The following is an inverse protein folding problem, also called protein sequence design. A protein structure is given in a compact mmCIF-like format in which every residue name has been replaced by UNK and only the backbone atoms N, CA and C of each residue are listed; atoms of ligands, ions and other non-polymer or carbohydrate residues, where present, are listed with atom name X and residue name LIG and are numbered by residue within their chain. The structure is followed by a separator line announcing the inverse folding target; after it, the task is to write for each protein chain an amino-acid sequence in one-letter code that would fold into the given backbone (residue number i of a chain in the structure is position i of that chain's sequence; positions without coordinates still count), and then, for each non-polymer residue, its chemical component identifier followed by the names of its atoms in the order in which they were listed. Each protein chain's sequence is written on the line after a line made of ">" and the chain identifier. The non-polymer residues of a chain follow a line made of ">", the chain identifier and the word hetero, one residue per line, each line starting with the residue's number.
data_IF_740960988013
#
_entry.id   IF_740960988013
#
_cell.length_a   1.000
_cell.length_b   1.000
_cell.length_c   1.000
_cell.angle_alpha   90.00
_cell.angle_beta   90.00
_cell.angle_gamma   90.00
#
_symmetry.space_group_name_H-M   'P 1'
#
loop_
_entity.id
_entity.type
_entity.pdbx_description
1 polymer ?
#
# COMPACT_ATOMS: atom_id res chain seq x y z
N UNK A 1 -26.43 -17.18 15.63
CA UNK A 1 -26.40 -17.28 14.78
C UNK A 1 -26.00 -15.76 13.64
N UNK A 2 -24.99 -14.33 15.01
CA UNK A 2 -25.09 -13.80 14.71
C UNK A 2 -23.77 -13.03 14.89
N UNK A 3 -22.65 -13.85 14.36
CA UNK A 3 -21.17 -13.62 14.71
C UNK A 3 -20.32 -14.11 13.32
N UNK A 4 -20.92 -14.00 12.45
CA UNK A 4 -19.92 -14.33 10.68
C UNK A 4 -20.38 -13.37 9.52
N UNK A 5 -21.27 -11.67 10.46
CA UNK A 5 -21.27 -10.97 9.31
C UNK A 5 -20.13 -9.91 9.52
N UNK A 6 -19.74 -9.28 11.26
CA UNK A 6 -18.72 -8.43 11.37
C UNK A 6 -17.24 -8.89 11.01
N UNK A 7 -16.99 -9.86 10.43
CA UNK A 7 -15.52 -10.15 10.13
C UNK A 7 -15.24 -10.30 8.33
N UNK A 8 -16.42 -10.31 7.60
CA UNK A 8 -16.40 -9.89 6.39
C UNK A 8 -16.63 -8.51 5.59
N UNK A 9 -17.14 -7.97 6.42
CA UNK A 9 -17.26 -6.32 6.39
C UNK A 9 -16.01 -5.55 6.04
N UNK A 10 -14.94 -5.61 6.80
CA UNK A 10 -13.29 -4.79 6.02
C UNK A 10 -13.13 -5.42 4.65
N UNK A 11 -13.52 -6.10 4.69
CA UNK A 11 -12.26 -6.99 3.29
C UNK A 11 -13.57 -6.98 1.99
N UNK A 12 -14.54 -6.60 2.36
CA UNK A 12 -15.89 -6.63 1.68
C UNK A 12 -15.63 -4.94 0.97
N UNK A 13 -15.11 -4.17 1.70
CA UNK A 13 -14.95 -2.54 1.81
C UNK A 13 -13.83 -2.64 0.89
N UNK A 14 -12.55 -3.21 0.94
CA UNK A 14 -11.18 -2.92 0.66
C UNK A 14 -11.04 -3.73 -0.93
N UNK A 15 -12.33 -5.24 -1.11
CA UNK A 15 -12.57 -5.43 -2.02
C UNK A 15 -13.37 -4.87 -3.23
N UNK A 16 -14.60 -4.01 -2.38
CA UNK A 16 -15.54 -3.11 -3.30
C UNK A 16 -14.40 -1.90 -3.62
N UNK A 17 -13.44 -1.14 -2.47
CA UNK A 17 -12.19 -0.32 -3.50
C UNK A 17 -11.60 -0.47 -4.48
N UNK A 18 -11.24 -1.63 -4.73
CA UNK A 18 -10.39 -2.36 -5.51
C UNK A 18 -11.46 -3.18 -6.85
N UNK A 19 -12.55 -3.03 -6.65
CA UNK A 19 -13.33 -3.17 -7.75
C UNK A 19 -14.27 -2.73 -8.23
N UNK A 20 -14.75 -1.56 -7.66
CA UNK A 20 -15.42 -0.59 -8.43
C UNK A 20 -14.59 -0.14 -9.66
N UNK A 21 -14.99 -0.35 -10.78
CA UNK A 21 -14.60 0.56 -11.88
C UNK A 21 -15.01 1.55 -11.62
N UNK A 22 -13.82 2.63 -11.31
CA UNK A 22 -14.79 4.16 -11.88
C UNK A 22 -15.06 4.09 -13.07
N UNK A 23 -16.05 4.36 -13.09
CA UNK A 23 -17.07 4.61 -14.41
C UNK A 23 -16.47 5.69 -15.55
N UNK A 24 -15.65 5.52 -15.75
CA UNK A 24 -14.73 6.11 -16.32
C UNK A 24 -15.45 6.06 -18.13
N UNK A 25 -16.73 5.86 -18.30
CA UNK A 25 -17.45 5.95 -19.93
C UNK A 25 -16.94 7.71 -20.03
N UNK A 26 -15.70 7.75 -20.40
CA UNK A 26 -15.59 8.57 -21.63
C UNK A 26 -15.10 8.29 -22.37
N UNK A 27 -14.89 7.20 -23.23
CA UNK A 27 -14.43 7.09 -24.70
C UNK A 27 -14.19 8.62 -25.29
N UNK A 28 -13.19 8.95 -24.97
CA UNK A 28 -12.68 10.22 -25.62
C UNK A 28 -11.77 9.74 -26.17
N UNK A 29 -11.76 9.73 -27.47
CA UNK A 29 -9.89 9.03 -28.30
C UNK A 29 -8.63 9.77 -27.39
N UNK A 30 -8.05 9.34 -26.46
CA UNK A 30 -6.35 9.76 -26.26
C UNK A 30 -5.98 10.47 -27.80
N UNK A 31 -6.67 11.65 -27.96
CA UNK A 31 -5.91 12.61 -28.28
C UNK A 31 -4.31 12.49 -27.46
N UNK A 32 -3.16 11.80 -28.31
CA UNK A 32 -1.68 12.26 -27.46
C UNK A 32 -1.51 13.82 -27.69
N UNK A 33 -1.99 14.59 -26.79
CA UNK A 33 -1.49 15.46 -26.15
C UNK A 33 -0.18 15.21 -25.68
N UNK A 34 0.97 15.84 -26.16
CA UNK A 34 2.31 15.49 -25.58
C UNK A 34 1.84 16.53 -24.09
N UNK A 35 1.02 16.01 -23.35
CA UNK A 35 1.07 16.08 -21.82
C UNK A 35 2.83 15.43 -20.85
N UNK A 36 3.81 16.53 -21.20
CA UNK A 36 4.86 16.36 -20.83
C UNK A 36 4.54 15.46 -19.64
N UNK A 37 5.05 13.90 -19.86
CA UNK A 37 5.54 12.97 -18.77
C UNK A 37 6.38 13.82 -17.68
N UNK A 38 5.60 13.90 -16.35
CA UNK A 38 6.81 14.45 -14.99
C UNK A 38 7.64 13.39 -15.13
N UNK A 39 9.02 13.33 -15.96
CA UNK A 39 9.99 13.40 -16.40
C UNK A 39 11.19 13.18 -15.25
N UNK A 40 11.54 12.31 -14.30
CA UNK A 40 12.56 12.49 -13.38
C UNK A 40 13.61 13.16 -14.34
N UNK A 41 14.62 14.29 -13.17
CA UNK A 41 15.64 14.67 -13.60
C UNK A 41 16.87 13.57 -13.07
N UNK A 42 16.72 12.90 -14.51
CA UNK A 42 18.14 12.08 -14.43
C UNK A 42 19.78 12.65 -14.31
N UNK A 43 19.52 14.05 -14.41
CA UNK A 43 20.58 14.55 -14.44
C UNK A 43 21.24 15.27 -12.63
N UNK A 44 20.29 14.60 -11.84
CA UNK A 44 20.55 14.97 -10.70
C UNK A 44 20.52 13.50 -9.66
N UNK A 45 21.85 13.58 -8.70
CA UNK A 45 21.82 12.82 -7.65
C UNK A 45 20.62 12.26 -6.87
N UNK A 46 19.94 10.88 -6.94
CA UNK A 46 18.99 10.83 -6.00
C UNK A 46 19.40 10.16 -5.68
N UNK A 47 19.10 9.83 -4.24
CA UNK A 47 19.01 8.43 -3.28
C UNK A 47 18.04 7.73 -3.08
N UNK A 48 18.24 6.59 -3.06
CA UNK A 48 16.71 5.75 -3.22
C UNK A 48 15.17 6.05 -2.50
N UNK A 49 15.68 6.72 -1.28
CA UNK A 49 14.99 7.60 -0.58
C UNK A 49 14.15 8.48 -1.38
N UNK A 50 14.93 9.59 -2.00
CA UNK A 50 14.23 10.66 -2.19
C UNK A 50 13.30 10.46 -3.55
N UNK A 51 13.92 9.19 -3.98
CA UNK A 51 12.88 8.45 -4.57
C UNK A 51 11.86 7.67 -4.56
N UNK A 52 12.09 7.31 -3.88
CA UNK A 52 10.65 6.37 -2.65
C UNK A 52 9.54 7.88 -2.15
N UNK A 53 9.92 8.73 -1.91
CA UNK A 53 9.14 10.17 -1.76
C UNK A 53 8.05 10.14 -2.19
N UNK A 54 8.39 10.47 -3.82
CA UNK A 54 7.84 10.66 -4.75
C UNK A 54 6.81 10.20 -4.90
N UNK A 55 6.34 9.01 -4.49
CA UNK A 55 5.22 8.16 -4.69
C UNK A 55 4.49 7.86 -3.47
N UNK A 56 5.33 7.76 -1.80
CA UNK A 56 5.50 7.47 -0.73
C UNK A 56 5.49 8.65 0.09
N UNK A 57 4.57 9.82 0.19
CA UNK A 57 4.66 10.98 0.43
C UNK A 57 4.30 11.10 1.82
N UNK A 58 4.81 11.84 2.95
CA UNK A 58 4.52 12.28 4.32
C UNK A 58 3.17 11.95 4.57
N UNK A 59 2.05 12.69 3.62
CA UNK A 59 0.94 11.88 4.04
C UNK A 59 -0.03 10.74 3.85
N UNK A 60 0.84 10.58 2.58
CA UNK A 60 0.39 9.00 2.43
C UNK A 60 1.05 7.78 3.24
N UNK A 61 2.27 7.78 3.78
CA UNK A 61 2.90 7.52 5.43
C UNK A 61 2.05 7.35 6.73
N UNK A 62 1.85 8.55 6.89
CA UNK A 62 0.51 8.86 7.64
C UNK A 62 -0.49 8.01 7.80
N UNK A 63 -0.82 8.19 6.22
CA UNK A 63 -2.52 7.55 6.38
C UNK A 63 -1.96 6.29 6.10
N UNK A 64 -0.52 5.35 6.18
CA UNK A 64 -0.62 3.90 6.24
C UNK A 64 -0.35 4.01 7.96
N UNK A 65 0.08 4.56 8.75
CA UNK A 65 0.54 4.08 10.09
C UNK A 65 -0.81 4.15 10.75
N UNK A 66 -2.35 5.41 10.46
CA UNK A 66 -3.36 5.66 11.26
C UNK A 66 -3.94 4.59 10.82
N UNK A 67 -4.27 4.12 9.61
CA UNK A 67 -4.64 2.84 9.14
C UNK A 67 -4.57 1.27 10.18
N UNK A 68 -3.24 1.44 9.62
CA UNK A 68 -2.68 0.20 10.85
C UNK A 68 -2.63 0.17 12.08
N UNK A 69 -2.75 1.11 12.75
CA UNK A 69 -2.81 1.55 14.02
C UNK A 69 -4.58 1.25 14.40
N UNK A 70 -5.31 1.85 13.86
CA UNK A 70 -6.38 2.29 14.03
C UNK A 70 -7.42 0.35 13.83
N UNK A 71 -6.79 -0.55 12.75
CA UNK A 71 -7.13 -1.85 12.72
C UNK A 71 -6.54 -2.84 14.10
N UNK A 72 -5.34 -2.41 14.52
CA UNK A 72 -4.41 -3.00 15.39
C UNK A 72 -5.67 -2.96 16.59
N UNK A 73 -6.03 -1.54 17.07
CA UNK A 73 -6.84 -1.40 18.34
C UNK A 73 -8.37 -2.06 18.01
N UNK A 74 -9.14 -1.85 16.54
CA UNK A 74 -10.45 -2.77 16.50
C UNK A 74 -9.96 -4.66 16.54
N UNK A 75 -8.68 -4.73 16.04
CA UNK A 75 -8.25 -6.17 16.84
C UNK A 75 -8.48 -6.99 17.73
N UNK A 76 -7.70 -5.66 18.65
CA UNK A 76 -7.70 -5.58 20.24
C UNK A 76 -8.95 -5.47 20.72
N UNK A 77 -9.77 -4.79 20.51
CA UNK A 77 -11.40 -5.10 21.13
C UNK A 77 -11.90 -6.06 20.85
N UNK A 78 -11.83 -6.50 19.55
CA UNK A 78 -12.25 -7.94 19.15
C UNK A 78 -11.63 -9.69 20.11
N UNK A 79 -10.57 -9.20 20.55
CA UNK A 79 -10.54 -9.82 21.55
C UNK A 79 -8.69 -10.78 21.28
N UNK A 80 -8.30 -9.69 20.30
CA UNK A 80 -6.85 -10.37 19.91
C UNK A 80 -6.04 -10.03 21.05
N UNK A 81 -5.33 -10.90 21.48
CA UNK A 81 -4.28 -10.72 22.69
C UNK A 81 -3.21 -10.62 22.27
N UNK A 82 -2.26 -10.67 21.39
CA UNK A 82 -1.39 -9.97 21.10
C UNK A 82 -0.80 -8.77 21.27
N UNK A 83 0.29 -8.70 21.82
CA UNK A 83 0.75 -7.32 22.24
C UNK A 83 0.94 -6.29 20.96
N UNK A 84 0.38 -5.00 20.54
CA UNK A 84 0.82 -4.45 19.68
C UNK A 84 1.07 -3.20 20.11
N UNK A 85 2.55 -2.60 19.54
CA UNK A 85 2.61 -1.09 19.43
C UNK A 85 2.43 0.02 18.23
N UNK A 86 1.98 1.26 18.61
CA UNK A 86 1.75 1.51 17.38
C UNK A 86 2.86 1.69 16.70
N UNK A 87 2.94 1.80 14.82
CA UNK A 87 3.88 1.88 13.95
C UNK A 87 3.93 3.21 13.72
N UNK A 88 5.26 3.78 13.62
CA UNK A 88 5.29 4.89 12.92
C UNK A 88 6.13 5.08 11.79
N UNK A 89 6.32 6.12 10.94
CA UNK A 89 6.58 6.25 9.76
C UNK A 89 7.81 6.18 9.48
N UNK A 90 8.81 5.65 10.95
CA UNK A 90 9.91 5.12 10.50
C UNK A 90 9.97 3.34 10.57
N UNK A 91 9.29 3.19 11.17
CA UNK A 91 8.09 1.56 11.07
C UNK A 91 7.99 1.21 9.77
N UNK A 92 7.53 1.51 9.44
CA UNK A 92 6.14 2.11 8.34
C UNK A 92 7.24 1.87 6.97
N UNK A 93 8.45 2.54 6.64
CA UNK A 93 9.12 2.33 5.88
C UNK A 93 10.49 1.42 5.90
N UNK A 94 10.61 0.78 7.52
CA UNK A 94 11.37 -0.39 7.19
C UNK A 94 10.10 -1.55 6.88
N UNK A 95 9.29 -1.47 7.09
CA UNK A 95 8.42 -2.47 5.95
C UNK A 95 8.46 -2.64 4.75
N UNK A 96 8.22 -1.30 4.38
CA UNK A 96 8.16 -0.89 3.22
C UNK A 96 9.03 -1.56 2.69
N UNK A 97 10.45 -1.32 3.14
CA UNK A 97 11.81 -2.01 2.64
C UNK A 97 12.28 -3.33 2.48
N UNK A 98 11.63 -4.10 3.51
CA UNK A 98 11.32 -5.40 3.53
C UNK A 98 10.46 -5.99 2.23
N UNK A 99 9.61 -5.35 2.12
CA UNK A 99 8.66 -5.76 1.23
C UNK A 99 9.40 -5.94 -0.37
N UNK A 100 9.77 -4.85 -0.94
CA UNK A 100 10.54 -4.36 -1.80
C UNK A 100 11.22 -5.13 -1.79
N UNK A 101 12.42 -5.54 -0.86
CA UNK A 101 13.24 -6.71 -0.93
C UNK A 101 12.70 -7.92 -1.45
N UNK A 102 11.49 -8.02 -0.84
CA UNK A 102 11.22 -9.49 -1.21
C UNK A 102 10.96 -9.53 -2.38
N UNK A 103 10.11 -8.29 -2.89
CA UNK A 103 9.88 -8.58 -4.70
C UNK A 103 10.59 -8.45 -5.07
N UNK A 104 11.98 -7.90 -5.12
CA UNK A 104 13.15 -7.65 -5.75
C UNK A 104 14.05 -9.33 -6.14
N UNK A 105 13.93 -9.98 -5.03
CA UNK A 105 15.26 -11.37 -4.72
C UNK A 105 14.34 -11.91 -5.46
N UNK A 106 15.75 -12.80 -5.88
CA UNK A 106 15.48 -13.74 -7.02
C UNK A 106 14.77 -15.14 -6.07
N UNK A 107 13.52 -15.61 -6.57
CA UNK A 107 13.18 -16.46 -6.05
C UNK A 107 14.12 -17.89 -6.12
N UNK A 108 14.47 -18.27 -5.65
CA UNK A 108 15.61 -19.59 -5.77
C UNK A 108 14.84 -20.47 -6.73
N UNK A 109 15.03 -21.13 -7.59
CA UNK A 109 14.43 -21.64 -8.71
C UNK A 109 14.89 -23.07 -8.34
N UNK A 110 13.63 -23.48 -7.53
CA UNK A 110 13.67 -24.65 -7.25
C UNK A 110 14.08 -25.54 -7.98
N UNK A 111 15.11 -26.43 -8.19
CA UNK A 111 14.77 -27.37 -9.04
C UNK A 111 14.34 -28.65 -8.21
N UNK A 112 13.13 -29.13 -9.11
CA UNK A 112 12.03 -30.00 -8.50
C UNK A 112 13.29 -31.52 -9.23
N UNK A 113 13.96 -32.12 -8.18
CA UNK A 113 14.48 -33.57 -8.37
C UNK A 113 13.12 -34.15 -8.68
#
# INVERSE_FOLDING_TARGET
>A
MLLLWTVLDPLLLLLHLLLTPARLTSRRPCSRSPTPEVQLDLQQDYSPLDLFRLFLSTDVLKLLCDNTNGNAARKHAQGLHTPWSDVDAEDMLKYLSIVLYLGLAPRPHHRRW
#
